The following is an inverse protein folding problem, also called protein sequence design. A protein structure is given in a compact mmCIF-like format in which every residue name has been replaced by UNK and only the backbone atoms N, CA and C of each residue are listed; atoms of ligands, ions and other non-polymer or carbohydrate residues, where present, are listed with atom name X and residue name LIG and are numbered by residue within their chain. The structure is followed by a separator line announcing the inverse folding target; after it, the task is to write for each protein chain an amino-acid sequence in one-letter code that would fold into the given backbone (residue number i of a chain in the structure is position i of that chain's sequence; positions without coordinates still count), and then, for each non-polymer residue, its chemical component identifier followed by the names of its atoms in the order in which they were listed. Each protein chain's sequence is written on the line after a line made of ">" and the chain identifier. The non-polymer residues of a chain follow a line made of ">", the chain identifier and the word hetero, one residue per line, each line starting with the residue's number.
data_IF_859064177115
#
_entry.id   IF_859064177115
#
_cell.length_a   1.000
_cell.length_b   1.000
_cell.length_c   1.000
_cell.angle_alpha   90.00
_cell.angle_beta   90.00
_cell.angle_gamma   90.00
#
_symmetry.space_group_name_H-M   'P 1'
#
loop_
_entity.id
_entity.type
_entity.pdbx_description
1 polymer ?
#
# COMPACT_ATOMS: atom_id res chain seq x y z
N UNK A 1 25.33 35.82 -37.71
CA UNK A 1 25.94 35.17 -38.70
C UNK A 1 24.81 35.33 -39.51
N UNK A 2 24.80 34.77 -40.97
CA UNK A 2 23.32 34.63 -42.03
C UNK A 2 23.41 33.13 -41.83
N UNK A 3 21.85 32.76 -41.43
CA UNK A 3 21.34 31.50 -41.53
C UNK A 3 22.12 30.23 -42.77
N UNK A 4 23.21 31.11 -43.60
CA UNK A 4 23.30 29.98 -44.59
C UNK A 4 25.09 30.12 -44.42
N UNK A 5 25.54 30.36 -42.96
CA UNK A 5 26.76 29.96 -42.22
C UNK A 5 26.72 28.77 -41.89
N UNK A 6 25.62 27.97 -41.27
CA UNK A 6 25.41 26.49 -40.91
C UNK A 6 24.38 26.20 -40.97
N UNK A 7 24.19 24.66 -40.45
CA UNK A 7 23.32 24.30 -40.34
C UNK A 7 23.32 23.46 -38.97
N UNK A 8 22.09 22.72 -38.09
CA UNK A 8 22.09 22.10 -37.40
C UNK A 8 21.32 20.60 -37.40
N UNK A 9 21.89 19.52 -36.91
CA UNK A 9 21.85 18.56 -37.46
C UNK A 9 21.80 17.75 -35.77
N UNK A 10 20.86 17.09 -35.26
CA UNK A 10 20.57 16.38 -33.56
C UNK A 10 21.33 17.54 -33.25
N UNK A 11 22.24 17.30 -32.28
CA UNK A 11 22.87 17.64 -31.09
C UNK A 11 23.83 18.92 -32.40
N UNK A 12 24.16 18.46 -33.33
CA UNK A 12 25.57 18.86 -33.53
C UNK A 12 25.44 20.41 -34.55
N UNK A 13 26.66 21.27 -34.41
CA UNK A 13 26.36 22.42 -35.27
C UNK A 13 27.43 21.85 -36.63
N UNK A 14 26.94 22.21 -37.56
CA UNK A 14 27.74 21.96 -38.72
C UNK A 14 27.90 23.52 -39.60
N UNK A 15 29.28 23.78 -39.39
CA UNK A 15 29.39 25.26 -40.64
C UNK A 15 29.68 24.86 -41.87
N UNK A 16 29.24 25.90 -42.94
CA UNK A 16 29.19 25.65 -44.15
C UNK A 16 30.63 26.07 -44.80
N UNK A 17 31.67 26.36 -44.09
CA UNK A 17 33.26 26.19 -44.39
C UNK A 17 33.48 25.89 -42.75
N UNK A 18 35.62 25.46 -43.29
CA UNK A 18 35.82 25.35 -42.06
C UNK A 18 36.42 26.47 -41.56
N UNK A 19 36.25 26.29 -40.09
CA UNK A 19 36.31 27.55 -39.40
C UNK A 19 38.29 27.57 -39.52
N UNK A 20 38.59 28.85 -39.72
CA UNK A 20 40.34 28.68 -39.32
C UNK A 20 40.51 29.18 -38.31
N UNK A 21 42.05 29.26 -38.06
CA UNK A 21 42.54 30.05 -36.60
C UNK A 21 42.23 31.76 -36.55
N UNK A 22 42.00 32.26 -37.33
CA UNK A 22 41.41 33.76 -37.33
C UNK A 22 39.77 33.77 -37.13
N UNK A 23 38.77 32.94 -37.19
CA UNK A 23 38.20 32.78 -36.94
C UNK A 23 37.48 32.93 -34.81
N UNK A 24 36.94 33.99 -34.20
CA UNK A 24 36.74 33.59 -33.26
C UNK A 24 35.11 33.32 -32.82
N UNK A 25 34.81 31.98 -32.03
CA UNK A 25 33.58 32.06 -31.67
C UNK A 25 33.07 32.41 -30.14
N UNK A 26 33.00 34.13 -30.26
CA UNK A 26 32.70 34.57 -28.64
C UNK A 26 31.65 33.71 -27.72
N UNK A 27 30.82 32.94 -28.17
CA UNK A 27 29.64 32.39 -27.63
C UNK A 27 28.43 31.93 -28.52
N UNK A 28 27.85 30.60 -28.10
CA UNK A 28 27.10 30.08 -29.00
C UNK A 28 25.97 29.90 -27.81
N UNK A 29 24.49 30.99 -27.71
CA UNK A 29 23.60 30.91 -27.43
C UNK A 29 22.51 29.66 -28.18
N UNK A 30 21.98 28.52 -27.04
CA UNK A 30 21.13 27.67 -27.67
C UNK A 30 19.82 28.09 -27.06
N UNK A 31 18.87 28.89 -28.03
CA UNK A 31 17.65 28.92 -27.84
C UNK A 31 17.08 27.36 -27.81
N UNK A 32 17.50 26.74 -26.89
CA UNK A 32 16.79 25.45 -27.28
C UNK A 32 15.02 25.93 -26.69
N UNK A 33 13.94 24.89 -26.99
CA UNK A 33 12.88 24.57 -25.94
C UNK A 33 13.22 25.02 -25.04
N UNK A 34 12.01 26.06 -24.36
CA UNK A 34 12.27 25.91 -22.83
C UNK A 34 12.46 24.79 -22.33
N UNK A 35 13.16 24.81 -21.02
CA UNK A 35 13.36 23.64 -21.22
C UNK A 35 11.45 23.13 -20.49
N UNK A 36 11.09 21.96 -20.80
CA UNK A 36 9.69 21.73 -20.39
C UNK A 36 10.08 21.17 -18.98
N UNK A 37 9.97 21.96 -17.96
CA UNK A 37 9.55 21.60 -16.99
C UNK A 37 7.89 21.29 -16.75
N UNK A 38 7.69 20.79 -17.70
CA UNK A 38 6.44 20.42 -18.34
C UNK A 38 6.07 19.73 -17.13
N UNK A 39 4.67 19.84 -17.01
CA UNK A 39 4.09 18.77 -16.11
C UNK A 39 3.80 18.02 -16.73
N UNK A 40 4.66 16.54 -15.60
CA UNK A 40 4.24 15.06 -16.74
C UNK A 40 3.20 14.90 -16.90
N UNK A 41 3.70 14.58 -18.42
CA UNK A 41 2.70 13.77 -19.05
C UNK A 41 2.10 13.12 -18.16
N UNK A 42 0.79 12.81 -18.48
CA UNK A 42 -0.25 11.83 -18.16
C UNK A 42 0.36 10.39 -18.47
N UNK A 43 0.82 9.61 -17.14
CA UNK A 43 1.27 8.38 -17.25
C UNK A 43 2.93 8.53 -16.86
N UNK A 44 3.08 9.72 -16.78
CA UNK A 44 4.54 9.61 -16.81
C UNK A 44 5.10 9.67 -15.28
N UNK A 45 4.66 9.68 -14.34
CA UNK A 45 4.55 10.03 -12.94
C UNK A 45 4.65 8.32 -12.67
N UNK A 46 5.17 7.88 -12.48
CA UNK A 46 5.25 6.66 -12.21
C UNK A 46 5.63 5.89 -10.46
N UNK A 47 5.04 4.67 -9.77
CA UNK A 47 5.47 4.50 -8.43
C UNK A 47 6.69 4.93 -8.06
N UNK A 48 7.33 4.79 -9.47
CA UNK A 48 8.71 5.04 -8.85
C UNK A 48 9.43 5.83 -9.68
N UNK A 49 8.66 6.53 -10.23
CA UNK A 49 9.23 8.25 -10.44
C UNK A 49 8.59 9.12 -8.85
N UNK A 50 8.09 8.98 -8.05
CA UNK A 50 7.84 9.49 -6.85
C UNK A 50 9.09 8.87 -5.51
N UNK A 51 9.98 9.97 -5.13
CA UNK A 51 10.21 9.54 -4.17
C UNK A 51 9.51 8.64 -2.99
N UNK A 52 10.21 7.33 -2.89
CA UNK A 52 9.64 6.45 -1.98
C UNK A 52 9.28 6.64 -0.69
N UNK A 53 9.18 7.57 -0.17
CA UNK A 53 9.31 8.74 1.02
C UNK A 53 7.74 9.64 0.97
N UNK A 54 7.44 9.43 -0.49
CA UNK A 54 6.14 10.16 -0.91
C UNK A 54 4.77 9.26 -0.47
N UNK A 55 5.17 8.43 -0.65
CA UNK A 55 4.04 7.33 0.56
C UNK A 55 4.54 6.19 0.94
N UNK A 56 4.64 5.76 2.18
CA UNK A 56 4.90 4.61 2.80
C UNK A 56 3.59 3.60 2.89
N UNK A 57 3.93 2.34 2.30
CA UNK A 57 3.29 1.22 2.64
C UNK A 57 3.40 0.15 3.49
N UNK A 58 2.38 -0.41 3.50
CA UNK A 58 2.33 -1.44 4.46
C UNK A 58 2.60 -3.11 3.57
N UNK A 59 3.40 -4.26 3.74
CA UNK A 59 3.30 -5.00 3.41
C UNK A 59 2.49 -6.36 3.47
N UNK A 60 1.56 -6.94 3.46
CA UNK A 60 0.47 -7.71 3.24
C UNK A 60 1.27 -9.50 2.87
N UNK A 61 1.54 -10.53 3.93
CA UNK A 61 1.90 -11.36 3.53
C UNK A 61 1.56 -12.27 1.86
N UNK A 62 2.04 -13.26 1.54
CA UNK A 62 1.75 -13.75 0.68
C UNK A 62 0.11 -14.67 0.59
N UNK A 63 -0.18 -15.03 1.91
CA UNK A 63 -1.51 -15.52 1.89
C UNK A 63 -2.53 -14.32 1.81
N UNK A 64 -2.20 -13.17 2.17
CA UNK A 64 -3.33 -12.32 1.40
C UNK A 64 -3.41 -11.52 0.22
N UNK A 65 -1.56 -11.11 -0.69
CA UNK A 65 -1.94 -10.55 -2.16
C UNK A 65 -2.16 -12.04 -2.85
N UNK A 66 -1.70 -13.08 -2.26
CA UNK A 66 -2.05 -14.27 -3.64
C UNK A 66 -3.65 -14.72 -3.72
N UNK A 67 -4.63 -14.47 -3.41
CA UNK A 67 -6.03 -14.41 -3.50
C UNK A 67 -6.28 -13.79 -4.88
N UNK A 68 -7.15 -14.85 -5.22
CA UNK A 68 -7.64 -14.44 -6.46
C UNK A 68 -8.45 -13.11 -6.69
N UNK A 69 -8.60 -12.21 -7.22
CA UNK A 69 -9.14 -11.42 -7.23
C UNK A 69 -9.05 -9.80 -6.16
N UNK A 70 -8.13 -10.30 -4.89
CA UNK A 70 -7.92 -10.02 -3.97
C UNK A 70 -7.28 -8.45 -4.14
N UNK A 71 -8.07 -7.68 -4.06
CA UNK A 71 -7.01 -6.30 -3.61
C UNK A 71 -6.38 -5.81 -2.53
N UNK A 72 -5.51 -5.43 -2.26
CA UNK A 72 -4.86 -4.86 -1.33
C UNK A 72 -3.92 -3.69 -1.29
N UNK A 73 -4.68 -3.11 -0.86
CA UNK A 73 -3.63 -1.26 -0.60
C UNK A 73 -3.52 -0.82 0.72
N UNK A 74 -2.58 -0.57 1.20
CA UNK A 74 -2.06 0.59 2.15
C UNK A 74 -0.97 1.72 1.95
N UNK A 75 -1.61 2.69 3.09
CA UNK A 75 -0.49 4.18 3.02
C UNK A 75 -0.45 4.58 4.54
N UNK A 76 0.52 4.95 4.58
CA UNK A 76 0.56 5.56 6.05
C UNK A 76 1.29 6.92 5.58
N UNK A 77 -0.12 8.05 6.31
CA UNK A 77 0.43 9.83 5.91
C UNK A 77 0.83 10.05 7.44
N UNK A 78 1.33 11.30 7.22
CA UNK A 78 1.90 12.04 8.19
C UNK A 78 1.34 12.88 8.59
N UNK A 79 0.95 13.73 9.48
CA UNK A 79 0.59 15.01 9.47
C UNK A 79 1.14 15.56 10.90
N UNK A 80 2.47 16.34 10.96
CA UNK A 80 2.78 16.51 12.11
C UNK A 80 3.78 15.43 13.20
N UNK A 81 3.06 15.10 13.76
CA UNK A 81 3.02 14.27 14.95
C UNK A 81 2.34 13.41 14.69
N UNK A 82 1.39 13.34 14.05
CA UNK A 82 0.41 12.09 13.93
C UNK A 82 0.40 11.49 12.81
N UNK A 83 0.02 10.10 12.92
CA UNK A 83 0.30 9.02 12.13
C UNK A 83 -1.01 8.35 11.20
N UNK A 84 -1.60 8.57 10.35
CA UNK A 84 -2.94 8.15 9.95
C UNK A 84 -2.53 6.69 8.80
N UNK A 85 -2.86 5.72 9.54
CA UNK A 85 -2.49 4.10 8.73
C UNK A 85 -3.59 3.74 8.32
N UNK A 86 -4.17 3.48 6.76
CA UNK A 86 -5.15 2.97 6.12
C UNK A 86 -4.96 1.80 5.37
N UNK A 87 -5.45 0.54 5.53
CA UNK A 87 -5.15 -1.18 4.59
C UNK A 87 -6.74 -0.96 4.60
N UNK A 88 -6.66 -0.98 2.76
CA UNK A 88 -8.17 -1.32 1.80
C UNK A 88 -8.08 -2.55 1.97
N UNK A 89 -8.77 -3.73 1.77
CA UNK A 89 -8.61 -4.97 1.25
C UNK A 89 -9.94 -5.52 1.01
N UNK A 90 -9.74 -6.15 -0.50
CA UNK A 90 -10.91 -6.50 -0.69
C UNK A 90 -10.63 -8.17 -0.72
N UNK A 91 -11.84 -8.93 -0.10
CA UNK A 91 -12.06 -10.18 0.57
C UNK A 91 -11.83 -11.40 -0.65
N UNK A 92 -12.66 -10.61 -1.94
CA UNK A 92 -12.61 -11.78 -3.05
C UNK A 92 -11.30 -12.48 -2.93
N UNK A 93 -11.60 -14.02 -3.10
CA UNK A 93 -10.79 -15.06 -3.35
C UNK A 93 -9.72 -15.16 -2.09
N UNK A 94 -10.45 -14.68 -1.05
CA UNK A 94 -9.51 -15.07 0.27
C UNK A 94 -10.61 -15.78 0.98
N UNK A 95 -10.39 -17.31 2.09
CA UNK A 95 -10.76 -18.02 2.43
C UNK A 95 -11.18 -17.53 4.19
N UNK A 96 -12.25 -17.83 4.77
CA UNK A 96 -12.60 -17.98 5.75
C UNK A 96 -12.55 -19.67 5.94
N UNK A 97 -12.30 -20.55 7.45
CA UNK A 97 -12.99 -21.41 7.93
C UNK A 97 -13.94 -21.26 9.47
N UNK A 98 -12.70 -22.04 10.56
CA UNK A 98 -13.76 -21.89 11.88
C UNK A 98 -13.63 -20.90 13.05
N UNK A 99 -14.19 -20.73 14.00
CA UNK A 99 -14.09 -19.11 14.45
C UNK A 99 -12.67 -19.32 15.09
N UNK A 100 -11.79 -18.24 15.17
CA UNK A 100 -10.70 -17.72 15.45
C UNK A 100 -9.38 -17.93 14.28
N UNK A 101 -9.91 -18.73 13.41
CA UNK A 101 -8.95 -19.16 12.38
C UNK A 101 -8.73 -18.15 11.12
N UNK A 102 -7.42 -18.10 10.76
CA UNK A 102 -6.91 -16.78 9.91
C UNK A 102 -7.08 -16.85 8.73
N UNK A 103 -7.82 -15.73 8.15
CA UNK A 103 -8.34 -15.56 6.98
C UNK A 103 -7.34 -15.24 5.99
N UNK A 104 -7.28 -16.35 4.78
CA UNK A 104 -6.21 -15.96 4.14
C UNK A 104 -6.43 -16.47 2.63
N UNK A 105 -5.34 -16.58 1.49
CA UNK A 105 -5.53 -17.34 0.66
C UNK A 105 -5.89 -18.85 0.98
N UNK A 106 -6.72 -19.62 0.70
CA UNK A 106 -6.84 -20.82 1.05
C UNK A 106 -5.51 -22.45 1.16
N UNK A 107 -5.18 -22.38 1.86
CA UNK A 107 -3.89 -23.35 2.33
C UNK A 107 -2.49 -22.83 2.00
N UNK A 108 -2.08 -21.31 2.56
CA UNK A 108 -1.58 -20.78 2.04
C UNK A 108 -1.03 -19.72 3.94
N UNK A 109 0.47 -19.77 3.58
CA UNK A 109 1.05 -19.42 5.06
C UNK A 109 1.52 -17.36 4.18
N UNK A 110 1.47 -16.99 5.81
CA UNK A 110 1.74 -15.65 5.65
C UNK A 110 0.66 -14.96 5.22
N UNK A 111 -0.54 -14.98 5.98
CA UNK A 111 -1.77 -14.27 6.19
C UNK A 111 -1.62 -12.95 6.89
N UNK A 112 -0.64 -12.53 7.51
CA UNK A 112 -0.50 -11.37 7.89
C UNK A 112 -1.15 -9.87 6.66
N UNK A 113 -1.33 -8.96 7.38
CA UNK A 113 -2.28 -7.65 6.69
C UNK A 113 -0.86 -6.15 6.86
N UNK A 114 -0.04 -7.08 7.45
CA UNK A 114 0.74 -5.93 7.42
C UNK A 114 1.37 -5.68 8.97
N UNK A 115 2.73 -5.24 9.09
CA UNK A 115 3.26 -5.15 10.27
C UNK A 115 3.39 -3.39 11.00
N UNK A 116 3.17 -3.31 11.86
CA UNK A 116 3.22 -2.16 12.28
C UNK A 116 4.42 -2.16 13.13
N UNK A 117 5.17 -0.79 13.27
CA UNK A 117 6.44 -0.37 13.59
C UNK A 117 6.07 1.82 14.50
N UNK A 118 6.94 1.35 14.79
CA UNK A 118 7.07 2.33 15.46
C UNK A 118 7.69 3.92 14.48
N UNK A 119 8.65 3.35 13.77
CA UNK A 119 9.65 4.28 12.78
C UNK A 119 8.25 4.39 11.32
N UNK A 120 7.69 3.98 11.48
CA UNK A 120 5.99 3.89 9.92
C UNK A 120 4.64 4.43 10.05
N UNK A 121 4.60 3.75 11.62
CA UNK A 121 2.84 4.23 12.37
C UNK A 121 3.01 5.16 13.33
N UNK A 122 4.24 5.16 14.00
CA UNK A 122 4.43 5.83 15.06
C UNK A 122 3.57 4.94 16.52
N UNK A 123 3.53 5.19 17.65
CA UNK A 123 2.78 4.31 18.58
C UNK A 123 1.04 4.82 18.53
N UNK A 124 0.69 3.86 18.06
CA UNK A 124 -1.07 3.71 17.70
C UNK A 124 -2.10 3.72 18.99
N UNK A 125 -2.67 4.70 18.93
CA UNK A 125 -3.76 4.93 19.83
C UNK A 125 -5.15 4.54 19.97
N UNK A 126 -5.26 3.48 18.54
CA UNK A 126 -6.89 3.17 18.40
C UNK A 126 -7.27 3.62 17.39
N UNK A 127 -8.32 3.15 16.82
CA UNK A 127 -8.65 3.29 14.99
C UNK A 127 -9.97 2.59 14.89
N UNK A 128 -10.08 2.12 13.75
CA UNK A 128 -11.73 1.48 13.31
C UNK A 128 -11.30 0.94 12.15
N UNK A 129 -12.66 -0.06 11.48
CA UNK A 129 -12.70 -0.78 10.40
C UNK A 129 -14.16 -0.45 9.98
N UNK A 130 -13.77 0.07 8.69
CA UNK A 130 -15.18 0.05 7.67
C UNK A 130 -15.39 -0.43 6.49
N UNK A 131 -16.79 -0.95 6.69
CA UNK A 131 -17.00 -1.76 5.56
C UNK A 131 -17.74 -1.41 4.40
N UNK A 132 -17.06 -1.43 3.48
CA UNK A 132 -17.60 -0.71 2.12
C UNK A 132 -18.14 -1.59 1.02
N UNK A 133 -18.26 -2.87 1.58
CA UNK A 133 -18.93 -3.95 0.91
C UNK A 133 -19.00 -5.26 1.84
N UNK A 134 -20.39 -5.51 2.04
CA UNK A 134 -20.36 -6.46 2.82
C UNK A 134 -19.59 -7.91 2.82
N UNK A 135 -19.10 -8.63 2.98
CA UNK A 135 -18.60 -9.82 2.89
C UNK A 135 -20.14 -10.71 2.13
N UNK A 136 -19.48 -11.81 1.49
CA UNK A 136 -20.07 -12.57 0.97
C UNK A 136 -19.13 -14.00 0.87
N UNK A 137 -19.87 -15.34 0.56
CA UNK A 137 -19.19 -16.47 0.82
C UNK A 137 -18.53 -16.84 1.86
N UNK A 138 -17.46 -16.27 2.35
CA UNK A 138 -16.98 -16.28 3.31
C UNK A 138 -17.76 -15.81 4.83
N UNK A 139 -16.99 -16.01 5.82
CA UNK A 139 -17.68 -15.60 7.19
C UNK A 139 -17.82 -13.96 7.33
N UNK A 140 -19.10 -13.23 7.54
CA UNK A 140 -18.82 -12.00 7.81
C UNK A 140 -18.66 -11.27 9.10
N UNK A 141 -18.37 -12.47 9.80
CA UNK A 141 -17.83 -11.72 10.90
C UNK A 141 -16.15 -12.04 11.01
N UNK A 142 -15.90 -10.73 10.95
CA UNK A 142 -14.26 -10.71 11.09
C UNK A 142 -13.88 -9.56 11.88
N UNK A 143 -12.67 -10.29 13.05
CA UNK A 143 -12.02 -9.85 13.73
C UNK A 143 -10.80 -9.49 13.42
N UNK A 144 -10.07 -8.40 13.90
CA UNK A 144 -8.89 -8.19 13.95
C UNK A 144 -7.77 -8.62 15.09
N UNK A 145 -7.07 -8.90 14.80
CA UNK A 145 -6.34 -9.68 15.93
C UNK A 145 -3.75 -9.12 15.19
N UNK A 146 -3.33 -9.05 16.52
CA UNK A 146 -2.15 -8.88 16.13
C UNK A 146 -1.21 -9.81 16.83
N UNK A 147 0.11 -10.58 16.41
CA UNK A 147 0.70 -11.28 16.72
C UNK A 147 2.29 -10.75 16.56
N UNK A 148 3.36 -11.53 17.26
CA UNK A 148 4.76 -11.29 16.95
C UNK A 148 4.89 -11.72 15.57
N UNK A 149 4.66 -12.93 14.88
CA UNK A 149 5.31 -13.30 13.86
C UNK A 149 4.60 -13.03 12.66
N UNK A 150 4.99 -13.17 11.28
CA UNK A 150 3.87 -13.22 10.14
C UNK A 150 3.88 -14.45 9.51
N UNK A 151 3.78 -15.19 10.20
CA UNK A 151 4.21 -16.43 9.45
C UNK A 151 2.69 -17.18 9.55
N UNK A 152 1.58 -16.81 10.54
CA UNK A 152 0.15 -17.09 10.06
C UNK A 152 -0.12 -18.07 8.92
N UNK A 153 -0.95 -19.42 9.21
CA UNK A 153 -1.38 -19.73 7.87
C UNK A 153 -2.89 -19.96 7.77
N UNK A 154 -3.81 -19.66 6.80
CA UNK A 154 -4.95 -19.75 6.37
C UNK A 154 -5.22 -20.92 7.16
N UNK A 155 -6.86 -20.72 7.80
CA UNK A 155 -7.07 -22.13 8.34
C UNK A 155 -6.54 -22.67 9.78
N UNK A 156 -5.57 -21.77 9.79
CA UNK A 156 -4.54 -21.89 11.67
C UNK A 156 -5.43 -21.09 12.46
N UNK A 157 -5.71 -21.84 13.76
CA UNK A 157 -6.65 -20.63 15.06
C UNK A 157 -5.25 -19.27 14.99
N UNK A 158 -5.82 -18.56 15.27
CA UNK A 158 -4.84 -16.92 15.49
C UNK A 158 -4.25 -17.44 16.76
N UNK A 159 -5.24 -17.82 17.90
CA UNK A 159 -4.72 -18.00 19.16
C UNK A 159 -3.37 -19.20 19.18
N UNK A 160 -2.72 -19.52 18.18
CA UNK A 160 -1.56 -20.65 17.96
C UNK A 160 -0.64 -19.81 17.68
N UNK A 161 -0.83 -18.14 16.97
CA UNK A 161 0.30 -17.65 16.91
C UNK A 161 1.36 -16.71 18.52
N UNK A 162 2.09 -16.48 18.63
CA UNK A 162 2.97 -15.80 19.68
C UNK A 162 2.76 -14.58 20.28
N UNK A 163 1.86 -14.13 21.48
CA UNK A 163 1.48 -12.76 21.88
C UNK A 163 0.66 -12.40 21.10
N UNK A 164 -0.49 -12.86 21.07
CA UNK A 164 -1.45 -12.68 19.99
C UNK A 164 -2.83 -12.15 21.08
N UNK A 165 -3.20 -11.06 20.12
CA UNK A 165 -4.20 -10.14 20.89
C UNK A 165 -5.49 -10.08 19.94
N UNK A 166 -6.13 -10.16 20.70
CA UNK A 166 -7.71 -9.45 19.56
C UNK A 166 -7.44 -7.87 19.64
N UNK A 167 -7.66 -7.57 18.73
CA UNK A 167 -7.95 -5.54 18.78
C UNK A 167 -9.39 -5.31 18.32
N UNK A 168 -10.55 -5.98 18.57
CA UNK A 168 -11.69 -5.74 17.67
C UNK A 168 -12.83 -6.93 17.71
N UNK A 169 -13.49 -7.00 18.53
CA UNK A 169 -14.23 -8.16 17.79
C UNK A 169 -15.86 -7.32 17.34
N UNK A 170 -15.47 -7.49 16.44
CA UNK A 170 -16.38 -6.90 15.23
C UNK A 170 -18.36 -7.12 14.71
N UNK A 171 -18.34 -8.38 15.19
CA UNK A 171 -19.39 -9.54 14.68
C UNK A 171 -19.87 -9.22 13.53
N UNK A 172 -20.97 -9.46 12.68
CA UNK A 172 -21.86 -9.90 11.16
C UNK A 172 -21.27 -8.03 10.35
N UNK A 173 -20.34 -7.82 9.77
CA UNK A 173 -20.40 -6.57 8.66
C UNK A 173 -21.24 -6.62 7.80
N UNK A 174 -21.90 -5.45 7.60
CA UNK A 174 -22.50 -4.83 6.97
C UNK A 174 -22.41 -3.62 6.42
N UNK A 175 -22.78 -3.52 5.16
CA UNK A 175 -22.09 -1.93 4.72
C UNK A 175 -22.61 -0.98 5.29
N UNK A 176 -21.40 -0.11 5.27
CA UNK A 176 -21.66 1.28 6.16
C UNK A 176 -20.83 0.84 7.86
N UNK A 177 -21.13 -0.31 8.24
CA UNK A 177 -20.76 -1.03 9.78
C UNK A 177 -19.65 0.05 9.93
N UNK A 178 -19.54 0.35 10.79
CA UNK A 178 -18.33 1.00 11.36
C UNK A 178 -18.19 0.30 12.74
N UNK A 179 -17.22 -0.51 13.23
CA UNK A 179 -15.92 -1.06 14.68
C UNK A 179 -14.97 -0.16 14.83
N UNK A 180 -14.96 0.16 16.03
CA UNK A 180 -14.14 0.96 16.61
C UNK A 180 -12.69 0.10 17.14
N UNK A 181 -11.21 0.22 17.17
CA UNK A 181 -10.45 -0.47 17.67
C UNK A 181 -10.12 -0.48 19.38
N UNK A 182 -10.71 -0.71 20.03
CA UNK A 182 -10.44 -0.81 21.79
C UNK A 182 -8.73 -1.09 21.58
N UNK A 183 -8.36 -1.97 21.32
CA UNK A 183 -7.15 -2.46 21.64
C UNK A 183 -5.71 -2.51 20.76
N UNK A 184 -5.17 -1.40 20.63
CA UNK A 184 -4.53 -1.20 19.44
C UNK A 184 -3.08 -1.46 19.18
N UNK A 185 -2.41 -2.08 18.64
CA UNK A 185 -1.30 -3.15 18.01
C UNK A 185 0.19 -2.11 18.79
N UNK A 186 0.94 -2.82 19.70
CA UNK A 186 1.98 -2.21 19.82
C UNK A 186 3.19 -2.42 18.85
N UNK A 187 4.20 -1.96 19.14
CA UNK A 187 5.06 -1.77 17.79
C UNK A 187 6.18 -2.90 17.65
N UNK A 188 6.06 -3.28 16.42
CA UNK A 188 6.40 -4.68 15.94
C UNK A 188 5.74 -5.84 15.83
N UNK A 189 4.15 -5.51 15.69
CA UNK A 189 2.90 -6.89 15.91
C UNK A 189 2.81 -6.70 14.35
N UNK A 190 2.33 -7.44 13.81
CA UNK A 190 1.88 -8.00 13.07
C UNK A 190 0.54 -8.07 12.60
N UNK A 191 -0.49 -8.02 11.67
CA UNK A 191 -2.08 -7.49 12.39
C UNK A 191 -2.80 -8.92 10.60
N UNK A 192 -3.75 -9.56 11.36
CA UNK A 192 -4.76 -10.55 11.44
C UNK A 192 -6.01 -9.98 11.03
N UNK A 193 -6.51 -11.19 10.26
CA UNK A 193 -8.17 -10.83 10.44
C UNK A 193 -8.03 -12.15 10.71
N UNK A 194 -9.09 -12.57 11.61
CA UNK A 194 -9.46 -13.94 11.75
C UNK A 194 -10.83 -13.88 11.82
N UNK A 195 -11.87 -15.21 11.19
CA UNK A 195 -13.45 -15.35 11.30
C UNK A 195 -13.92 -15.47 12.99
N UNK A 196 -15.05 -14.51 13.23
CA UNK A 196 -15.64 -14.87 14.15
C UNK A 196 -16.49 -15.64 14.45
N UNK A 197 -17.19 -16.55 13.41
CA UNK A 197 -17.99 -17.41 13.42
C UNK A 197 -17.25 -18.78 12.44
N UNK A 198 -17.64 -19.66 12.40
CA UNK A 198 -17.32 -20.79 11.62
C UNK A 198 -18.32 -20.56 10.55
N UNK A 199 -17.89 -19.94 9.37
CA UNK A 199 -18.17 -20.29 8.12
C UNK A 199 -16.70 -20.99 7.21
N UNK A 200 -16.62 -21.79 6.94
CA UNK A 200 -15.46 -22.39 6.08
C UNK A 200 -16.35 -22.34 4.93
N UNK A 201 -15.91 -21.25 3.86
CA UNK A 201 -15.77 -20.69 2.35
C UNK A 201 -14.80 -19.72 1.52
N UNK A 202 -15.00 -19.72 0.89
CA UNK A 202 -14.22 -18.56 -0.05
C UNK A 202 -14.99 -17.03 -0.25
N UNK A 203 -14.33 -16.28 -0.11
CA UNK A 203 -15.11 -15.25 -0.20
C UNK A 203 -15.36 -14.74 -1.62
N UNK A 204 -16.13 -14.28 -2.21
CA UNK A 204 -16.76 -13.65 -3.59
C UNK A 204 -16.98 -12.35 -3.40
N UNK A 205 -17.22 -11.69 -2.13
CA UNK A 205 -17.42 -9.95 -2.70
C UNK A 205 -16.90 -9.58 -1.06
N UNK A 206 -16.70 -8.16 -0.76
CA UNK A 206 -16.37 -7.69 0.68
C UNK A 206 -14.81 -6.99 0.76
N UNK A 207 -15.23 -5.71 1.25
CA UNK A 207 -14.45 -4.54 1.13
C UNK A 207 -14.06 -3.91 2.85
N UNK A 208 -13.35 -4.23 2.95
CA UNK A 208 -12.91 -3.53 4.35
C UNK A 208 -11.50 -2.21 4.55
N UNK A 209 -12.28 -1.28 5.30
CA UNK A 209 -11.07 -0.27 5.37
C UNK A 209 -10.35 -0.27 7.02
N UNK A 210 -9.73 -0.62 7.04
CA UNK A 210 -9.03 -0.24 8.64
C UNK A 210 -7.92 0.69 8.63
N UNK A 211 -8.37 1.52 10.02
CA UNK A 211 -7.83 2.86 9.35
C UNK A 211 -6.92 3.00 11.13
N UNK A 212 -5.24 3.16 11.34
CA UNK A 212 -4.83 3.46 12.63
C UNK A 212 -4.31 4.62 12.73
N UNK A 213 -4.68 5.38 13.88
CA UNK A 213 -3.98 6.62 14.38
C UNK A 213 -2.81 6.17 15.26
N UNK A 214 -1.56 6.91 14.66
CA UNK A 214 -0.68 6.59 15.36
C UNK A 214 0.29 8.30 16.18
N UNK A 215 1.02 7.96 17.10
CA UNK A 215 1.40 9.38 17.29
C UNK A 215 2.87 9.43 17.48
N UNK A 216 4.15 10.43 17.44
CA UNK A 216 4.92 10.51 17.60
C UNK A 216 5.46 11.55 18.53
#
# INVERSE_FOLDING_TARGET
>A
APISSYTISGSTIVFAAAITTSDSIDFITILGDVLDIGAPSDDTVTAGSMASTAVTELSAGAGITGGTGTIYRSDVQKLGNIYHTRILIDLTGLASSGSGDIIGKAATANCSIGQITAAINGTVLGGKITCFEAPAGGDPDINLWYADEATGTEDAAVTGLTNQTQMCDSGDFAIGTVVGIPTPPAANKYLYMASGAATDANYTAGKLLIELFGYV
#
